data_IF_735602206749
#
_entry.id   IF_735602206749
#
_cell.length_a   1.000
_cell.length_b   1.000
_cell.length_c   1.000
_cell.angle_alpha   90.00
_cell.angle_beta   90.00
_cell.angle_gamma   90.00
#
_symmetry.space_group_name_H-M   'P 1'
#
loop_
_entity.id
_entity.type
_entity.pdbx_description
1 polymer ?
#
# COMPACT_ATOMS: atom_id res chain seq x y z
N UNK A 1 10.78 -45.37 7.92
CA UNK A 1 9.90 -44.43 7.64
C UNK A 1 10.81 -43.36 7.01
N UNK A 2 10.33 -42.43 5.91
CA UNK A 2 11.11 -41.19 5.53
C UNK A 2 11.03 -39.85 6.47
N UNK A 3 12.09 -39.30 6.70
CA UNK A 3 11.51 -37.85 7.59
C UNK A 3 10.52 -37.52 7.07
N UNK A 4 9.50 -37.53 6.48
CA UNK A 4 8.50 -36.39 5.78
C UNK A 4 7.35 -37.23 6.18
N UNK A 5 6.85 -38.89 6.27
CA UNK A 5 5.97 -39.48 7.06
C UNK A 5 6.36 -39.33 8.62
N UNK A 6 7.47 -39.51 9.14
CA UNK A 6 7.65 -38.80 10.61
C UNK A 6 6.86 -37.66 11.08
N UNK A 7 7.23 -37.12 9.79
CA UNK A 7 6.30 -35.41 9.91
C UNK A 7 4.63 -35.39 10.30
N UNK A 8 3.88 -36.40 9.13
CA UNK A 8 2.90 -36.64 9.46
C UNK A 8 2.54 -37.36 10.74
N UNK A 9 3.04 -38.67 11.11
CA UNK A 9 2.94 -38.74 12.53
C UNK A 9 2.78 -38.32 13.25
N UNK A 10 3.77 -37.18 13.80
CA UNK A 10 4.11 -36.20 14.72
C UNK A 10 3.06 -34.91 14.50
N UNK A 11 2.60 -34.23 13.44
CA UNK A 11 1.53 -33.85 13.22
C UNK A 11 -0.11 -34.44 13.70
N UNK A 12 -0.35 -35.63 13.48
CA UNK A 12 -1.69 -36.41 13.96
C UNK A 12 -1.38 -36.58 15.36
N UNK A 13 0.09 -36.95 16.05
CA UNK A 13 -0.11 -37.31 17.71
C UNK A 13 0.07 -35.99 18.55
N UNK A 14 -0.06 -35.14 17.67
CA UNK A 14 0.73 -33.64 18.44
C UNK A 14 -0.51 -32.50 18.03
N UNK A 15 -1.95 -32.33 18.20
CA UNK A 15 -2.79 -31.26 17.49
C UNK A 15 -2.92 -30.32 18.38
N UNK A 16 -3.15 -30.88 19.62
CA UNK A 16 -2.98 -29.49 21.05
C UNK A 16 -2.07 -28.17 20.87
N UNK A 17 -0.65 -29.31 21.05
CA UNK A 17 0.61 -28.36 21.09
C UNK A 17 0.54 -27.51 19.50
N UNK A 18 0.30 -28.18 18.24
CA UNK A 18 0.43 -27.28 17.25
C UNK A 18 -0.56 -26.32 17.05
N UNK A 19 -1.68 -26.16 17.30
CA UNK A 19 -2.50 -25.50 17.97
C UNK A 19 -1.68 -24.14 18.83
N UNK A 20 -1.69 -24.55 19.99
CA UNK A 20 -1.18 -23.92 21.24
C UNK A 20 -0.44 -23.22 20.70
N UNK A 21 0.82 -23.22 19.74
CA UNK A 21 1.83 -22.89 18.98
C UNK A 21 1.88 -21.76 18.09
N UNK A 22 0.41 -22.52 17.65
CA UNK A 22 -0.31 -21.66 16.28
C UNK A 22 -0.59 -19.99 16.94
N UNK A 23 -1.46 -20.07 18.41
CA UNK A 23 -1.70 -19.35 19.08
C UNK A 23 -0.97 -18.26 19.46
N UNK A 24 -0.27 -18.72 20.59
CA UNK A 24 0.77 -18.15 20.67
C UNK A 24 1.52 -17.26 19.64
N UNK A 25 2.44 -17.93 18.65
CA UNK A 25 2.44 -17.03 17.41
C UNK A 25 1.81 -16.19 16.86
N UNK A 26 0.27 -16.14 16.75
CA UNK A 26 -0.21 -15.38 16.21
C UNK A 26 -0.79 -14.29 17.57
N UNK A 27 -0.37 -14.20 19.21
CA UNK A 27 -0.65 -13.19 19.26
C UNK A 27 0.73 -12.38 19.55
N UNK A 28 1.95 -13.12 19.43
CA UNK A 28 3.50 -12.65 19.29
C UNK A 28 2.94 -11.63 18.00
N UNK A 29 2.29 -12.18 16.62
CA UNK A 29 2.60 -11.17 16.16
C UNK A 29 1.77 -10.35 15.64
N UNK A 30 0.75 -10.30 16.37
CA UNK A 30 -0.42 -9.36 16.43
C UNK A 30 0.18 -7.82 17.46
N UNK A 31 0.85 -8.46 18.54
CA UNK A 31 1.67 -7.12 19.33
C UNK A 31 2.86 -6.94 18.23
N UNK A 32 4.24 -7.50 17.48
CA UNK A 32 4.49 -6.94 16.69
C UNK A 32 4.70 -6.26 15.39
N UNK A 33 2.88 -6.70 14.93
CA UNK A 33 2.21 -5.93 13.77
C UNK A 33 1.97 -4.23 14.25
N UNK A 34 1.78 -4.38 15.50
CA UNK A 34 1.20 -3.11 16.20
C UNK A 34 2.47 -1.81 15.70
N UNK A 35 3.49 -2.73 16.00
CA UNK A 35 5.28 -1.59 16.03
C UNK A 35 5.24 -1.51 14.54
N UNK A 36 4.46 -1.64 13.40
CA UNK A 36 4.80 -1.78 11.85
C UNK A 36 4.96 -0.55 12.06
N UNK A 37 5.62 0.69 11.59
CA UNK A 37 5.75 1.69 11.13
C UNK A 37 5.40 2.14 9.45
N UNK A 38 4.49 2.85 9.15
CA UNK A 38 4.30 3.18 7.95
C UNK A 38 5.12 4.53 7.67
N UNK A 39 5.69 3.97 6.30
CA UNK A 39 6.68 4.83 5.25
C UNK A 39 5.82 5.45 4.00
N UNK A 40 5.14 6.34 3.84
CA UNK A 40 5.22 6.99 2.53
C UNK A 40 6.38 6.96 1.20
N UNK A 41 5.23 7.71 0.57
CA UNK A 41 6.34 7.81 -0.56
C UNK A 41 7.78 8.72 0.01
N UNK A 42 8.85 8.55 0.75
CA UNK A 42 10.09 9.90 0.70
C UNK A 42 11.03 9.08 0.32
N UNK A 43 12.10 10.25 0.27
CA UNK A 43 13.48 9.75 -0.61
C UNK A 43 13.90 8.50 -0.19
N UNK A 44 14.04 8.00 0.86
CA UNK A 44 14.20 6.99 1.79
C UNK A 44 14.01 5.90 1.18
N UNK A 45 12.32 5.63 0.92
CA UNK A 45 11.67 4.66 0.24
C UNK A 45 12.18 4.32 -1.44
N UNK A 46 12.49 5.24 -1.59
CA UNK A 46 13.10 5.55 -3.28
C UNK A 46 14.31 5.63 -3.50
N UNK A 47 15.40 5.61 -2.80
CA UNK A 47 16.47 5.77 -2.94
C UNK A 47 17.42 5.45 -1.91
N UNK A 48 18.05 4.14 -2.48
CA UNK A 48 18.80 3.70 -1.09
C UNK A 48 19.93 4.51 -0.35
N UNK A 49 19.93 4.30 0.42
CA UNK A 49 20.92 5.08 2.05
C UNK A 49 22.19 5.16 1.50
N UNK A 50 22.85 4.07 0.72
CA UNK A 50 24.29 3.87 0.37
C UNK A 50 24.40 4.58 -0.84
N UNK A 51 23.54 4.88 -1.86
CA UNK A 51 24.04 6.08 -2.41
C UNK A 51 24.29 7.31 -2.47
N UNK A 52 25.72 7.78 -3.26
CA UNK A 52 26.25 9.13 -3.32
C UNK A 52 24.88 10.15 -3.21
N UNK A 53 24.38 10.10 -3.70
CA UNK A 53 22.91 11.35 -4.16
C UNK A 53 22.06 11.21 -2.79
N UNK A 54 22.09 10.20 -2.44
CA UNK A 54 21.50 10.29 -1.00
C UNK A 54 21.80 10.56 0.01
N UNK A 55 23.23 10.83 0.40
CA UNK A 55 24.46 10.87 1.42
C UNK A 55 24.22 12.58 1.23
N UNK A 56 24.75 12.96 -0.22
CA UNK A 56 24.30 13.80 -0.43
C UNK A 56 23.26 14.94 -0.34
N UNK A 57 21.97 14.79 -0.77
CA UNK A 57 20.85 15.33 -0.23
C UNK A 57 20.38 14.90 1.33
N UNK A 58 20.47 14.30 2.01
CA UNK A 58 20.20 13.98 3.10
C UNK A 58 21.46 14.95 3.88
N UNK A 59 22.30 14.59 4.33
CA UNK A 59 23.14 15.26 5.47
C UNK A 59 23.69 16.65 5.14
N UNK A 60 23.81 17.19 3.81
CA UNK A 60 23.84 18.60 3.39
C UNK A 60 22.38 19.42 3.12
N UNK A 61 21.65 18.85 2.01
CA UNK A 61 20.80 19.73 2.04
C UNK A 61 19.82 19.83 2.91
N UNK A 62 19.33 18.26 3.34
CA UNK A 62 18.09 17.96 4.37
C UNK A 62 18.21 18.73 5.61
N UNK A 63 19.38 18.03 5.99
CA UNK A 63 19.86 18.64 7.68
C UNK A 63 20.09 20.50 8.20
N UNK A 64 20.76 20.67 6.89
CA UNK A 64 21.19 22.11 6.81
C UNK A 64 20.27 23.15 6.21
N UNK A 65 19.16 23.02 4.68
CA UNK A 65 18.43 23.89 4.24
C UNK A 65 17.21 23.56 4.11
N UNK A 66 16.77 21.97 4.07
CA UNK A 66 15.21 21.22 3.82
C UNK A 66 14.41 21.64 4.60
N UNK A 67 13.86 22.70 3.79
CA UNK A 67 12.39 23.30 4.38
C UNK A 67 11.21 22.66 3.19
N UNK A 68 10.19 22.15 3.83
CA UNK A 68 8.92 21.75 3.06
C UNK A 68 8.44 23.38 3.19
N UNK A 69 6.69 23.40 2.57
CA UNK A 69 6.15 24.44 2.80
C UNK A 69 4.74 23.61 2.35
N UNK A 70 4.02 24.24 3.41
CA UNK A 70 2.08 23.89 3.39
C UNK A 70 2.02 25.42 2.15
N UNK A 71 1.14 25.21 0.81
CA UNK A 71 0.58 26.33 0.55
C UNK A 71 -0.21 26.78 0.65
N UNK A 72 -0.85 28.09 1.05
CA UNK A 72 -2.89 28.11 0.78
C UNK A 72 -2.71 29.21 0.13
N UNK A 73 -3.38 28.84 -1.07
CA UNK A 73 -3.84 29.73 -2.20
C UNK A 73 -4.88 30.23 -1.86
N UNK A 74 -4.94 31.84 -2.17
CA UNK A 74 -5.98 32.72 -1.98
C UNK A 74 -6.17 33.44 -3.14
N UNK A 75 -7.56 33.28 -3.39
CA UNK A 75 -8.08 33.93 -4.94
C UNK A 75 -9.56 34.94 -5.03
N UNK A 76 -9.27 36.14 -5.62
CA UNK A 76 -10.20 36.64 -5.34
C UNK A 76 -10.26 38.14 -6.39
N UNK A 77 -11.34 39.32 -6.39
CA UNK A 77 -11.39 39.89 -7.40
C UNK A 77 -10.26 41.34 -6.84
N UNK A 78 -9.67 41.18 -6.27
CA UNK A 78 -8.64 41.82 -5.26
C UNK A 78 -8.00 41.83 -4.16
N UNK A 79 -6.90 41.08 -4.37
CA UNK A 79 -6.59 40.17 -2.78
C UNK A 79 -5.34 41.64 -2.44
N UNK A 80 -4.84 42.95 -2.98
CA UNK A 80 -4.51 44.11 -2.12
C UNK A 80 -5.63 44.33 -0.98
N UNK A 81 -6.44 44.23 -1.12
CA UNK A 81 -8.01 44.95 -0.37
C UNK A 81 -7.18 44.80 1.52
N UNK A 82 -7.30 45.38 2.07
CA UNK A 82 -7.38 45.75 3.48
C UNK A 82 -7.80 44.31 4.46
N UNK A 83 -9.16 44.41 3.58
CA UNK A 83 -9.03 43.44 4.61
C UNK A 83 -9.49 42.04 4.65
N UNK A 84 -8.71 42.05 3.01
CA UNK A 84 -8.45 40.43 3.08
C UNK A 84 -7.10 40.51 3.31
N UNK A 85 -6.17 41.54 3.29
CA UNK A 85 -4.60 41.26 4.11
C UNK A 85 -4.85 40.78 5.59
N UNK A 86 -6.12 41.95 6.18
CA UNK A 86 -6.44 41.29 7.68
C UNK A 86 -6.84 39.63 7.79
N UNK A 87 -7.44 39.42 7.05
CA UNK A 87 -7.50 38.12 7.00
C UNK A 87 -6.17 36.77 7.24
N UNK A 88 -5.35 37.05 5.90
CA UNK A 88 -4.28 36.73 6.00
C UNK A 88 -3.42 36.89 6.86
N UNK A 89 -3.39 37.94 7.21
CA UNK A 89 -2.36 38.31 8.56
C UNK A 89 -2.42 37.15 9.54
N UNK A 90 -4.05 37.36 10.17
CA UNK A 90 -4.38 36.46 11.02
C UNK A 90 -4.07 35.28 11.08
N UNK A 91 -4.59 34.59 9.99
CA UNK A 91 -3.74 33.28 9.29
C UNK A 91 -2.32 33.34 9.36
N UNK A 92 -1.35 34.03 9.01
CA UNK A 92 0.21 34.33 9.29
C UNK A 92 0.52 33.77 10.70
N UNK A 93 0.04 35.10 11.67
CA UNK A 93 0.59 35.34 13.24
C UNK A 93 -0.22 33.82 13.99
N UNK A 94 -1.35 33.03 13.54
CA UNK A 94 -1.88 31.97 14.15
C UNK A 94 -1.21 30.87 13.86
N UNK A 95 -0.78 30.80 12.81
CA UNK A 95 0.36 29.72 12.23
C UNK A 95 1.61 29.82 12.79
N UNK A 96 2.05 30.87 12.78
CA UNK A 96 3.68 31.20 13.20
C UNK A 96 3.66 30.88 15.04
N UNK A 97 2.37 30.39 15.66
CA UNK A 97 2.56 30.26 16.94
C UNK A 97 2.43 28.53 17.08
N UNK A 98 2.05 27.62 16.23
CA UNK A 98 1.78 26.81 15.70
C UNK A 98 3.24 25.71 16.01
N UNK A 99 2.76 24.63 16.36
CA UNK A 99 4.27 23.66 16.97
C UNK A 99 4.57 23.00 15.40
N UNK A 100 6.31 22.93 15.17
CA UNK A 100 6.63 22.47 13.84
C UNK A 100 6.63 23.41 13.03
N UNK A 101 5.69 24.68 13.47
CA UNK A 101 6.07 25.96 11.89
C UNK A 101 7.68 26.63 12.08
N UNK A 102 8.48 26.37 11.22
CA UNK A 102 9.86 27.52 11.48
C UNK A 102 9.48 28.64 10.94
N UNK A 103 8.11 28.85 10.09
CA UNK A 103 8.42 30.49 9.63
C UNK A 103 7.06 30.35 8.64
N UNK A 104 6.06 31.75 8.64
CA UNK A 104 5.37 31.95 7.73
C UNK A 104 5.32 32.93 6.88
N UNK A 105 5.63 33.27 5.54
CA UNK A 105 5.48 34.13 4.53
C UNK A 105 4.30 34.38 3.61
N UNK A 106 4.06 35.73 3.71
CA UNK A 106 3.19 35.91 3.04
C UNK A 106 3.18 37.47 2.27
N UNK A 107 2.22 38.20 1.51
CA UNK A 107 2.56 39.30 1.43
C UNK A 107 1.80 40.40 2.32
N UNK A 108 0.93 40.01 3.32
CA UNK A 108 0.52 40.41 4.28
C UNK A 108 1.45 40.69 5.12
N UNK A 109 2.21 39.97 5.68
CA UNK A 109 3.68 39.80 6.17
C UNK A 109 4.40 41.14 5.42
N UNK A 110 4.59 41.19 4.42
CA UNK A 110 5.34 42.39 4.10
C UNK A 110 5.15 43.58 4.24
N UNK A 111 3.45 44.00 4.22
CA UNK A 111 2.36 44.89 4.34
C UNK A 111 3.09 45.56 5.69
N UNK A 112 2.35 43.94 6.61
CA UNK A 112 2.97 44.53 8.07
C UNK A 112 3.54 44.63 8.98
N UNK A 113 5.04 44.39 8.27
CA UNK A 113 6.87 44.63 8.36
C UNK A 113 6.90 46.18 8.47
N UNK A 114 6.15 46.66 7.26
CA UNK A 114 7.01 47.70 6.38
C UNK A 114 6.45 48.69 7.34
N UNK A 115 5.09 48.42 7.36
CA UNK A 115 4.14 49.58 8.04
C UNK A 115 5.08 49.30 9.82
N UNK A 116 4.70 48.18 10.68
CA UNK A 116 5.93 48.08 11.99
C UNK A 116 6.93 49.14 11.83
N UNK A 117 7.71 49.22 10.98
CA UNK A 117 9.42 50.02 10.88
C UNK A 117 9.30 51.42 10.41
N UNK A 118 8.00 51.36 10.23
CA UNK A 118 7.15 53.05 9.76
C UNK A 118 6.77 53.70 11.39
N UNK A 119 5.61 53.27 12.12
CA UNK A 119 4.50 53.48 12.66
C UNK A 119 5.27 52.82 13.98
N UNK A 120 5.72 51.63 13.97
CA UNK A 120 5.90 50.84 15.45
C UNK A 120 4.76 49.74 15.33
N UNK A 121 3.58 49.74 14.96
CA UNK A 121 2.14 49.33 15.08
C UNK A 121 2.23 48.08 13.65
N UNK A 122 1.81 47.19 14.11
CA UNK A 122 1.95 46.10 13.45
C UNK A 122 0.79 45.96 12.73
N UNK A 123 0.26 46.35 12.00
CA UNK A 123 -1.57 45.87 11.16
C UNK A 123 -0.98 46.60 9.93
N UNK A 124 -2.21 46.04 9.12
CA UNK A 124 -2.59 46.42 7.64
C UNK A 124 -3.32 48.01 7.79
N UNK A 125 -2.51 48.97 6.75
CA UNK A 125 -2.57 50.30 6.75
C UNK A 125 -3.53 50.60 5.70
N UNK A 126 -3.88 51.77 5.34
CA UNK A 126 -5.07 51.94 4.19
C UNK A 126 -4.55 51.59 2.51
N UNK A 127 -5.28 51.35 1.93
CA UNK A 127 -4.97 51.07 0.60
C UNK A 127 -4.23 51.70 -0.46
N UNK A 128 -3.90 53.45 0.00
CA UNK A 128 -3.03 53.82 -0.68
C UNK A 128 -1.34 53.35 -0.21
N UNK A 129 -1.62 53.18 0.90
CA UNK A 129 -0.53 52.63 1.67
C UNK A 129 -0.04 51.22 1.59
N UNK A 130 -0.87 50.49 1.47
CA UNK A 130 -0.54 48.80 0.88
C UNK A 130 0.04 48.99 -0.84
N UNK A 131 -0.53 49.76 -1.45
CA UNK A 131 0.01 49.73 -2.50
C UNK A 131 1.29 50.74 -2.59
N UNK A 132 1.83 51.65 -2.36
CA UNK A 132 3.27 52.00 -1.91
C UNK A 132 3.68 50.71 -1.47
N UNK A 133 3.83 50.30 -0.81
CA UNK A 133 4.48 49.51 0.06
C UNK A 133 4.42 48.20 -0.76
N UNK A 134 3.76 47.45 -1.88
CA UNK A 134 3.68 46.35 -2.54
C UNK A 134 4.61 46.59 -3.82
N UNK A 135 4.33 47.73 -4.45
CA UNK A 135 5.35 48.86 -5.42
C UNK A 135 6.24 49.04 -5.13
N UNK A 136 6.88 48.73 -3.46
CA UNK A 136 8.18 49.12 -3.26
C UNK A 136 9.56 48.62 -3.71
N UNK A 137 10.55 49.08 -4.66
CA UNK A 137 11.48 47.91 -5.47
C UNK A 137 12.39 47.22 -4.40
N UNK A 138 11.97 47.43 -3.32
CA UNK A 138 12.96 46.77 -2.25
C UNK A 138 12.17 45.46 -2.14
N UNK A 139 10.35 45.38 -2.19
CA UNK A 139 9.75 44.31 -2.13
C UNK A 139 9.32 43.86 -3.20
N UNK A 140 9.27 44.14 -4.31
CA UNK A 140 8.81 43.88 -5.46
C UNK A 140 9.59 42.38 -6.02
N UNK A 141 10.24 41.80 -5.39
CA UNK A 141 10.86 40.22 -6.05
C UNK A 141 9.95 39.46 -4.65
N UNK A 142 9.94 40.01 -3.91
CA UNK A 142 9.44 38.85 -3.05
C UNK A 142 7.98 38.55 -3.17
N UNK A 143 7.06 39.98 -3.63
CA UNK A 143 5.78 40.10 -3.73
C UNK A 143 5.72 39.62 -5.09
N UNK A 144 6.21 39.68 -6.43
CA UNK A 144 6.21 38.74 -7.40
C UNK A 144 5.95 37.54 -8.01
N UNK A 145 6.92 37.13 -6.57
CA UNK A 145 7.34 35.49 -5.69
C UNK A 145 5.78 35.08 -5.24
N UNK A 146 4.74 35.51 -4.53
CA UNK A 146 3.83 35.73 -3.88
C UNK A 146 2.67 36.12 -4.08
N UNK A 147 2.51 36.99 -5.40
CA UNK A 147 1.82 37.26 -6.02
C UNK A 147 1.91 37.60 -7.84
N UNK A 148 1.41 36.50 -8.31
CA UNK A 148 1.94 36.73 -9.63
C UNK A 148 1.15 37.74 -10.32
N UNK A 149 -0.52 38.04 -9.85
CA UNK A 149 -1.46 39.07 -10.34
C UNK A 149 -1.81 39.59 -8.86
N UNK A 150 -3.01 40.50 -9.28
CA UNK A 150 -3.80 41.19 -7.99
C UNK A 150 -4.87 39.85 -7.85
N UNK A 151 -5.10 38.84 -8.76
CA UNK A 151 -5.99 38.20 -8.10
C UNK A 151 -5.67 36.52 -7.30
N UNK A 152 -4.78 37.12 -7.61
CA UNK A 152 -4.01 35.27 -6.78
C UNK A 152 -2.60 35.78 -5.95
N UNK A 153 -2.99 35.35 -4.61
CA UNK A 153 -1.83 35.01 -3.60
C UNK A 153 -1.24 33.38 -3.22
N UNK A 154 -0.19 33.73 -2.55
CA UNK A 154 0.05 32.12 -1.75
C UNK A 154 0.63 32.51 -0.48
N UNK A 155 0.35 32.20 0.48
CA UNK A 155 0.63 31.89 2.38
C UNK A 155 1.71 30.66 2.18
N UNK A 156 2.90 30.89 2.50
CA UNK A 156 3.75 29.40 2.55
C UNK A 156 3.77 29.54 4.12
N UNK A 157 3.72 28.21 4.57
CA UNK A 157 3.79 27.54 5.87
C UNK A 157 5.10 26.94 5.91
N UNK A 158 5.83 27.27 6.28
CA UNK A 158 7.31 26.66 6.25
C UNK A 158 7.62 25.51 7.09
N UNK A 159 8.07 24.44 7.16
CA UNK A 159 8.16 23.37 8.11
C UNK A 159 9.67 22.61 7.81
N UNK A 160 9.96 21.99 8.76
CA UNK A 160 11.15 20.85 8.67
C UNK A 160 10.72 19.56 7.80
N UNK A 161 11.45 19.17 6.63
CA UNK A 161 11.33 18.32 5.72
C UNK A 161 11.42 17.10 6.90
N UNK A 162 11.65 16.78 7.82
CA UNK A 162 11.93 15.96 9.14
C UNK A 162 10.67 15.54 10.14
N UNK A 163 9.78 16.21 9.75
CA UNK A 163 8.01 15.93 10.33
C UNK A 163 7.70 14.51 9.55
N UNK A 164 7.19 13.89 10.96
CA UNK A 164 6.32 12.43 10.40
C UNK A 164 5.26 12.43 9.64
N UNK A 165 4.72 12.00 8.99
CA UNK A 165 3.31 11.55 8.77
C UNK A 165 2.69 11.84 9.28
N UNK A 166 2.60 11.80 10.85
CA UNK A 166 1.66 12.22 12.23
C UNK A 166 1.18 13.26 11.89
N UNK A 167 2.60 14.03 12.28
CA UNK A 167 2.78 15.67 12.61
C UNK A 167 2.45 16.22 11.77
N UNK A 168 3.01 15.94 10.21
CA UNK A 168 2.65 16.75 8.94
C UNK A 168 0.82 16.77 8.72
N UNK A 169 0.08 15.86 9.14
CA UNK A 169 -1.17 15.67 9.26
C UNK A 169 -1.98 16.12 10.15
N UNK A 170 -1.28 16.46 11.37
CA UNK A 170 -1.89 17.42 12.14
C UNK A 170 -1.66 18.73 12.28
N UNK A 171 -0.50 19.38 11.39
CA UNK A 171 -0.66 20.35 11.10
C UNK A 171 -1.27 20.53 9.85
N UNK A 172 -1.47 19.94 9.12
CA UNK A 172 -2.50 20.59 7.63
C UNK A 172 -4.09 20.20 8.42
N UNK A 173 -4.36 19.56 9.11
CA UNK A 173 -5.71 19.74 9.52
C UNK A 173 -5.61 20.79 10.50
N UNK A 174 -5.09 21.24 11.32
CA UNK A 174 -4.91 22.63 12.30
C UNK A 174 -4.75 24.55 11.29
N UNK A 175 -4.10 24.16 10.18
CA UNK A 175 -4.27 24.53 8.80
C UNK A 175 -5.46 24.98 8.18
N UNK A 176 -6.06 23.82 7.90
CA UNK A 176 -7.60 23.97 7.57
C UNK A 176 -8.18 24.66 8.48
N UNK A 177 -8.40 24.71 9.68
CA UNK A 177 -8.81 25.03 10.82
C UNK A 177 -9.03 26.95 11.25
N UNK A 178 -7.68 27.17 10.81
CA UNK A 178 -7.16 27.97 10.70
C UNK A 178 -7.98 28.91 9.61
N UNK A 179 -8.12 28.48 8.56
CA UNK A 179 -8.25 28.97 7.56
C UNK A 179 -9.68 29.94 7.90
N UNK A 180 -10.60 28.65 8.18
CA UNK A 180 -12.19 29.03 8.70
C UNK A 180 -11.94 30.20 10.15
N UNK A 181 -11.32 29.72 10.53
CA UNK A 181 -11.12 30.66 11.91
C UNK A 181 -10.53 32.20 10.93
N UNK A 182 -9.73 32.95 10.37
CA UNK A 182 -9.22 33.65 9.59
C UNK A 182 -10.23 34.82 9.35
N UNK A 183 -11.36 34.34 9.02
CA UNK A 183 -12.62 34.74 8.64
C UNK A 183 -12.21 35.62 7.55
N UNK A 184 -12.31 35.03 6.24
CA UNK A 184 -12.19 35.87 4.62
C UNK A 184 -13.16 36.26 4.61
N UNK A 185 -13.15 37.36 3.94
CA UNK A 185 -14.48 38.14 3.18
C UNK A 185 -15.13 36.97 1.90
N UNK A 186 -16.47 36.74 1.94
CA UNK A 186 -17.31 35.54 1.22
C UNK A 186 -16.67 35.47 0.01
N UNK A 187 -16.29 36.60 -0.89
CA UNK A 187 -16.20 36.51 -2.09
C UNK A 187 -14.13 35.75 -2.37
N UNK A 188 -13.84 35.31 -1.48
CA UNK A 188 -12.39 35.01 -1.38
C UNK A 188 -12.26 33.37 -1.29
N UNK A 189 -12.11 33.07 -2.61
CA UNK A 189 -11.75 31.64 -2.63
C UNK A 189 -10.09 31.25 -1.78
N UNK A 190 -10.28 30.40 -0.42
CA UNK A 190 -9.29 29.82 -0.04
C UNK A 190 -8.70 28.11 -0.21
N UNK A 191 -7.69 27.96 -0.83
CA UNK A 191 -6.97 26.43 -0.59
C UNK A 191 -6.04 26.23 -0.24
N UNK A 192 -6.40 25.34 0.95
CA UNK A 192 -4.88 24.76 0.86
C UNK A 192 -4.48 23.49 0.24
N UNK A 193 -3.07 23.88 -0.15
CA UNK A 193 -2.39 22.98 -1.35
C UNK A 193 -0.98 22.73 -0.98
N UNK A 194 -0.33 21.96 -1.66
CA UNK A 194 1.48 22.11 -1.60
C UNK A 194 1.80 20.88 -1.90
N UNK A 195 2.78 20.38 -1.73
CA UNK A 195 3.51 18.90 -2.11
C UNK A 195 3.05 18.06 -0.44
N UNK A 196 3.33 18.76 0.38
CA UNK A 196 2.59 17.93 1.88
C UNK A 196 1.47 17.46 1.63
N UNK A 197 0.38 18.67 1.65
CA UNK A 197 -0.71 18.19 1.32
C UNK A 197 -1.20 17.21 0.41
N UNK A 198 -0.67 17.29 -0.75
CA UNK A 198 -0.97 16.34 -1.81
C UNK A 198 -0.56 15.16 -1.63
N UNK A 199 0.48 14.53 -0.79
CA UNK A 199 1.18 13.54 0.07
C UNK A 199 0.28 12.68 0.87
N UNK A 200 -0.37 13.78 1.83
CA UNK A 200 -1.36 13.29 2.35
C UNK A 200 -2.35 12.71 2.16
N UNK A 201 -2.83 13.81 1.49
CA UNK A 201 -4.01 12.89 0.49
C UNK A 201 -3.90 11.65 -0.24
N UNK A 202 -2.84 12.00 -1.47
CA UNK A 202 -2.39 10.51 -1.78
C UNK A 202 -2.67 8.65 -0.66
N UNK A 203 -1.69 9.22 0.72
CA UNK A 203 -2.00 8.67 1.07
C UNK A 203 -2.89 7.64 2.39
N UNK A 204 -4.24 8.69 2.32
CA UNK A 204 -5.23 8.45 2.82
C UNK A 204 -6.29 7.87 1.64
N UNK A 205 -6.11 8.43 0.03
CA UNK A 205 -6.96 7.91 -0.36
C UNK A 205 -6.61 6.21 -0.90
N UNK A 206 -5.31 5.98 -0.65
CA UNK A 206 -5.12 4.54 -0.67
C UNK A 206 -5.43 3.97 -0.12
N UNK A 207 -5.05 4.33 1.49
CA UNK A 207 -6.18 3.82 2.70
C UNK A 207 -7.09 3.36 2.28
N UNK A 208 -8.14 4.49 2.04
CA UNK A 208 -9.70 4.46 1.59
C UNK A 208 -9.92 2.97 0.40
N UNK A 209 -9.15 3.14 -0.41
CA UNK A 209 -9.26 2.53 -1.49
C UNK A 209 -8.57 1.12 -1.54
N UNK A 210 -8.01 0.70 -0.77
CA UNK A 210 -7.52 -0.61 -0.37
C UNK A 210 -8.55 -1.51 0.32
N UNK A 211 -9.43 -1.11 1.19
CA UNK A 211 -10.73 -1.50 2.18
C UNK A 211 -12.08 -2.58 1.22
N UNK A 212 -12.00 -1.39 -0.31
CA UNK A 212 -13.02 -2.00 -1.30
C UNK A 212 -11.93 -2.81 -2.29
N UNK A 213 -10.35 -2.78 -2.28
CA UNK A 213 -10.41 -3.52 -3.24
C UNK A 213 -10.04 -5.08 -2.54
N UNK A 214 -9.65 -5.11 -1.32
CA UNK A 214 -9.32 -6.35 -0.35
C UNK A 214 -10.72 -6.74 -0.25
N UNK A 215 -11.55 -6.20 0.10
CA UNK A 215 -12.95 -6.87 -0.25
C UNK A 215 -13.72 -7.24 -1.16
N UNK A 216 -13.34 -6.52 -2.42
CA UNK A 216 -14.14 -7.45 -3.72
C UNK A 216 -13.07 -8.98 -4.30
N UNK A 217 -12.10 -8.36 -3.87
CA UNK A 217 -10.76 -9.56 -4.13
C UNK A 217 -11.20 -10.93 -2.96
N UNK A 218 -11.46 -10.22 -1.62
CA UNK A 218 -11.61 -11.57 -1.16
C UNK A 218 -13.23 -12.54 -1.52
N UNK A 219 -14.20 -11.79 -2.05
CA UNK A 219 -15.49 -12.02 -2.56
C UNK A 219 -15.19 -12.42 -3.64
N UNK A 220 -14.58 -12.52 -4.53
CA UNK A 220 -14.14 -12.82 -5.78
C UNK A 220 -13.51 -14.24 -5.10
N UNK A 221 -12.34 -14.54 -4.18
CA UNK A 221 -12.01 -15.79 -3.30
C UNK A 221 -12.52 -16.54 -3.15
N UNK A 222 -13.52 -15.78 -2.29
CA UNK A 222 -14.84 -16.66 -1.98
C UNK A 222 -15.89 -17.42 -2.77
N UNK A 223 -16.18 -17.21 -4.16
CA UNK A 223 -16.75 -17.31 -5.41
C UNK A 223 -16.59 -18.46 -5.59
N UNK A 224 -14.64 -17.81 -6.20
CA UNK A 224 -14.10 -18.99 -6.82
C UNK A 224 -13.91 -20.23 -6.20
N UNK A 225 -13.85 -20.23 -4.60
CA UNK A 225 -13.72 -21.43 -3.84
C UNK A 225 -14.78 -22.09 -4.21
N UNK A 226 -15.93 -21.40 -3.64
CA UNK A 226 -17.20 -22.36 -3.73
C UNK A 226 -18.00 -22.81 -5.25
N UNK A 227 -17.17 -22.13 -6.36
CA UNK A 227 -17.59 -22.88 -7.13
C UNK A 227 -16.12 -24.12 -8.01
N UNK A 228 -14.80 -23.74 -7.59
CA UNK A 228 -14.21 -25.11 -8.03
C UNK A 228 -14.05 -26.08 -6.81
N UNK A 229 -14.42 -25.61 -5.37
CA UNK A 229 -14.64 -26.53 -4.32
C UNK A 229 -16.02 -27.22 -3.92
N UNK A 230 -16.61 -27.33 -5.03
CA UNK A 230 -18.11 -27.63 -4.14
C UNK A 230 -18.30 -29.28 -3.99
N UNK A 231 -17.43 -29.63 -4.24
CA UNK A 231 -17.42 -31.49 -4.12
C UNK A 231 -16.83 -31.55 -2.68
N UNK A 232 -15.89 -30.71 -2.01
CA UNK A 232 -15.01 -30.48 -1.23
C UNK A 232 -15.96 -30.50 -0.07
N UNK A 233 -15.59 -31.34 1.13
CA UNK A 233 -16.24 -30.71 2.49
C UNK A 233 -15.30 -29.39 3.30
N UNK A 234 -15.84 -28.49 3.76
CA UNK A 234 -15.85 -27.28 4.24
C UNK A 234 -14.68 -26.08 2.84
N UNK A 235 -15.23 -25.89 2.29
CA UNK A 235 -14.70 -25.21 0.93
C UNK A 235 -13.42 -23.81 0.84
N UNK A 236 -14.20 -23.39 2.35
CA UNK A 236 -14.22 -22.03 2.92
C UNK A 236 -12.88 -22.25 4.00
N UNK A 237 -12.59 -23.40 4.20
CA UNK A 237 -11.62 -23.39 5.12
C UNK A 237 -10.09 -23.23 4.69
N UNK A 238 -9.64 -23.37 3.65
CA UNK A 238 -8.11 -22.33 3.07
C UNK A 238 -8.22 -20.96 3.88
N UNK A 239 -9.55 -20.51 3.56
CA UNK A 239 -9.96 -18.92 3.60
C UNK A 239 -8.76 -18.41 5.42
N UNK A 240 -9.79 -18.84 6.20
CA UNK A 240 -8.67 -18.95 7.11
C UNK A 240 -7.57 -18.98 7.69
N UNK A 241 -7.10 -20.15 6.75
CA UNK A 241 -5.57 -20.23 6.92
C UNK A 241 -4.82 -19.83 6.40
N UNK A 242 -4.93 -19.10 4.80
CA UNK A 242 -4.06 -18.09 4.64
C UNK A 242 -4.13 -16.80 5.17
N UNK A 243 -5.43 -16.73 5.67
CA UNK A 243 -5.10 -15.08 6.96
C UNK A 243 -4.17 -15.36 7.76
N UNK A 244 -4.52 -16.40 8.26
CA UNK A 244 -3.42 -16.74 9.74
C UNK A 244 -1.73 -16.43 9.54
N UNK A 245 -1.63 -16.94 7.86
CA UNK A 245 0.03 -17.05 7.46
C UNK A 245 -0.03 -16.11 7.62
N UNK A 246 -0.59 -14.88 6.76
CA UNK A 246 -0.84 -13.27 6.43
C UNK A 246 -0.78 -12.29 8.10
N UNK A 247 -0.92 -12.44 8.65
CA UNK A 247 -1.34 -12.23 10.34
C UNK A 247 0.13 -12.36 10.82
N UNK A 248 0.78 -14.02 10.54
CA UNK A 248 1.98 -13.89 11.02
C UNK A 248 2.79 -13.18 10.44
N UNK A 249 2.82 -13.14 8.89
CA UNK A 249 3.66 -12.10 8.39
C UNK A 249 3.76 -10.51 8.38
N UNK A 250 3.02 -10.21 9.00
CA UNK A 250 2.56 -8.33 9.20
C UNK A 250 3.53 -8.78 10.84
N UNK A 251 3.16 -9.46 11.99
CA UNK A 251 4.18 -10.03 12.46
C UNK A 251 5.67 -9.87 12.49
N UNK A 252 5.71 -10.70 11.85
CA UNK A 252 7.38 -10.84 11.41
C UNK A 252 8.01 -9.14 10.57
N UNK A 253 6.48 -8.96 9.80
CA UNK A 253 7.45 -7.60 9.78
C UNK A 253 8.04 -6.39 10.60
N UNK A 254 6.91 -6.08 11.91
CA UNK A 254 7.22 -5.46 12.82
C UNK A 254 7.88 -5.76 13.48
N UNK A 255 8.28 -7.02 13.62
CA UNK A 255 9.58 -7.96 14.65
C UNK A 255 11.07 -7.57 13.95
N UNK A 256 11.08 -7.34 12.11
CA UNK A 256 12.12 -7.48 11.93
C UNK A 256 12.59 -5.98 11.32
N UNK A 257 11.79 -5.02 11.96
CA UNK A 257 11.79 -3.59 11.71
C UNK A 257 11.50 -2.89 9.71
N UNK A 258 10.96 -4.10 9.14
CA UNK A 258 10.68 -3.97 7.83
C UNK A 258 8.93 -2.51 7.65
N UNK A 259 10.11 -1.50 7.05
CA UNK A 259 8.86 -0.60 7.10
C UNK A 259 7.46 -1.39 5.95
N UNK A 260 6.49 -0.57 6.35
CA UNK A 260 5.16 -1.21 5.36
C UNK A 260 4.86 0.80 4.72
N UNK A 261 5.62 0.37 3.22
CA UNK A 261 5.73 1.03 2.21
C UNK A 261 4.39 0.90 1.37
N UNK A 262 4.03 1.54 0.34
CA UNK A 262 2.68 1.78 -0.02
C UNK A 262 3.09 0.33 -1.52
N UNK A 263 3.91 0.08 -1.87
CA UNK A 263 4.24 -1.27 -2.38
C UNK A 263 4.42 -1.94 -2.30
N UNK A 264 4.79 -2.70 -0.47
CA UNK A 264 4.51 -3.55 0.38
C UNK A 264 3.04 -3.73 0.54
N UNK A 265 2.28 -2.45 0.53
CA UNK A 265 0.55 -2.91 0.67
C UNK A 265 0.45 -3.55 -0.43
N UNK A 266 0.67 -4.11 -1.68
CA UNK A 266 0.51 -4.90 -2.71
C UNK A 266 0.78 -6.14 -2.57
N UNK A 267 1.58 -6.79 -1.41
CA UNK A 267 2.32 -8.07 -1.17
C UNK A 267 0.93 -9.03 -0.94
N UNK A 268 -0.19 -7.92 -0.11
CA UNK A 268 -1.12 -8.79 0.44
C UNK A 268 -1.91 -9.34 -0.46
N UNK A 269 -3.04 -9.18 -1.51
CA UNK A 269 -3.54 -9.40 -2.17
C UNK A 269 -2.54 -10.67 -3.17
N UNK A 270 -1.63 -10.86 -3.54
CA UNK A 270 -0.67 -11.61 -3.92
C UNK A 270 -0.21 -12.56 -2.84
N UNK A 271 -0.07 -12.42 -1.68
CA UNK A 271 -0.01 -13.36 -0.52
C UNK A 271 -1.44 -14.23 -0.64
N UNK A 272 -2.35 -13.62 -0.41
CA UNK A 272 -4.00 -14.07 -0.47
C UNK A 272 -4.33 -14.85 -2.01
N UNK A 273 -3.40 -14.38 -3.15
CA UNK A 273 -3.98 -15.16 -4.48
C UNK A 273 -2.79 -16.75 -4.33
N UNK A 274 -1.76 -16.98 -3.96
CA UNK A 274 -0.63 -17.80 -3.96
C UNK A 274 -0.61 -18.33 -2.54
N UNK A 275 -0.68 -17.91 -1.64
CA UNK A 275 -0.91 -18.56 -0.58
C UNK A 275 -1.76 -19.42 -0.27
N UNK A 276 -3.16 -19.33 -0.49
CA UNK A 276 -4.12 -20.05 -0.62
C UNK A 276 -4.00 -21.42 -0.91
N UNK A 277 -3.03 -21.11 -2.17
CA UNK A 277 -3.49 -22.50 -3.04
C UNK A 277 -2.51 -23.59 -2.18
N UNK A 278 -1.45 -22.72 -1.34
CA UNK A 278 -0.98 -23.82 -0.41
C UNK A 278 -2.03 -25.15 0.66
N UNK A 279 -3.33 -23.55 0.70
CA UNK A 279 -3.87 -24.62 1.80
C UNK A 279 -5.02 -25.62 1.20
N UNK A 280 -4.69 -25.18 -0.03
CA UNK A 280 -6.10 -25.78 -0.98
C UNK A 280 -5.04 -27.39 -1.18
N UNK A 281 -4.39 -27.06 -1.95
CA UNK A 281 -3.50 -28.50 -1.90
C UNK A 281 -3.49 -29.38 -0.94
N UNK A 282 -2.99 -28.57 0.57
CA UNK A 282 -3.00 -29.82 1.42
C UNK A 282 -4.67 -29.79 2.03
N UNK A 283 -5.52 -29.60 1.86
CA UNK A 283 -7.02 -30.00 2.09
C UNK A 283 -7.37 -30.56 1.04
N UNK A 284 -7.45 -30.08 -0.39
CA UNK A 284 -7.63 -31.10 -1.32
C UNK A 284 -7.32 -32.67 -0.93
N UNK A 285 -6.15 -33.05 -1.02
CA UNK A 285 -5.55 -34.23 -0.78
C UNK A 285 -6.24 -35.02 0.43
N UNK A 286 -6.06 -34.10 1.33
CA UNK A 286 -6.97 -34.85 3.01
C UNK A 286 -8.28 -35.45 2.35
N UNK A 287 -8.95 -34.59 1.78
CA UNK A 287 -10.30 -34.56 1.74
C UNK A 287 -10.18 -36.36 0.08
N UNK A 288 -9.46 -35.94 -0.44
CA UNK A 288 -8.77 -37.54 -1.64
C UNK A 288 -9.38 -38.70 -0.87
N UNK A 289 -7.77 -38.37 0.25
CA UNK A 289 -7.50 -39.94 1.58
C UNK A 289 -8.86 -40.64 2.00
N UNK A 290 -9.10 -39.03 2.68
CA UNK A 290 -10.86 -39.46 2.91
C UNK A 290 -12.24 -40.35 2.04
N UNK A 291 -11.91 -39.58 1.58
CA UNK A 291 -12.63 -40.28 -0.26
C UNK A 291 -12.13 -42.12 -0.18
N UNK A 292 -11.04 -42.17 -0.04
CA UNK A 292 -10.99 -43.42 -0.71
C UNK A 292 -10.97 -44.72 1.06
N UNK A 293 -11.53 -44.28 1.72
CA UNK A 293 -11.73 -44.63 3.23
C UNK A 293 -10.38 -44.62 4.51
N UNK A 294 -9.86 -43.32 4.06
CA UNK A 294 -8.46 -43.51 4.85
C UNK A 294 -9.11 -42.80 6.45
N UNK A 295 -8.19 -44.00 7.14
CA UNK A 295 -8.69 -43.29 8.87
C UNK A 295 -7.82 -41.70 8.46
N UNK A 296 -8.28 -40.81 10.03
CA UNK A 296 -7.97 -39.78 9.62
C UNK A 296 -6.86 -39.18 10.08
N UNK A 297 -5.56 -40.40 10.94
CA UNK A 297 -4.34 -40.19 10.69
C UNK A 297 -3.59 -40.83 9.78
N UNK A 298 -4.32 -42.10 8.95
CA UNK A 298 -3.46 -42.21 7.81
C UNK A 298 -3.84 -41.02 6.71
N UNK A 299 -4.69 -40.63 6.72
CA UNK A 299 -4.89 -39.50 5.52
C UNK A 299 -3.95 -38.49 5.82
N UNK A 300 -3.63 -37.93 7.12
CA UNK A 300 -2.71 -36.68 7.77
C UNK A 300 -1.66 -37.18 6.64
N UNK A 301 -1.00 -38.77 7.34
CA UNK A 301 0.19 -38.98 7.00
C UNK A 301 0.72 -39.12 5.52
N UNK A 302 -0.36 -39.66 5.25
CA UNK A 302 -0.36 -39.67 3.80
C UNK A 302 -0.04 -38.33 2.68
N UNK A 303 -1.18 -37.26 3.10
CA UNK A 303 -0.53 -36.38 2.81
C UNK A 303 0.12 -35.49 3.23
N UNK A 304 1.04 -35.51 4.57
CA UNK A 304 1.99 -34.85 4.49
C UNK A 304 2.80 -35.41 3.65
N UNK A 305 3.03 -36.96 3.65
CA UNK A 305 4.47 -37.74 2.66
C UNK A 305 4.23 -37.34 1.35
N UNK A 306 3.21 -36.89 0.63
CA UNK A 306 2.78 -36.92 -1.08
C UNK A 306 2.90 -35.42 -1.34
N UNK A 307 2.38 -34.78 -0.78
CA UNK A 307 1.85 -32.90 -0.96
C UNK A 307 2.93 -32.15 -0.16
N UNK A 308 3.93 -32.08 0.76
CA UNK A 308 4.60 -31.40 1.62
C UNK A 308 5.75 -30.88 0.77
N UNK A 309 6.19 -32.10 0.01
CA UNK A 309 7.47 -31.69 -0.50
C UNK A 309 7.58 -31.03 -1.70
N UNK A 310 6.13 -32.16 -3.05
CA UNK A 310 6.07 -30.95 -3.89
C UNK A 310 5.56 -29.33 -3.74
N UNK A 311 4.84 -28.90 -2.47
CA UNK A 311 4.54 -27.89 -2.27
C UNK A 311 5.57 -27.14 -2.04
N UNK A 312 6.77 -27.57 -0.94
CA UNK A 312 7.60 -27.11 -0.54
C UNK A 312 8.99 -26.27 -2.02
N UNK A 313 8.81 -27.35 -2.89
CA UNK A 313 9.63 -26.88 -4.13
C UNK A 313 9.41 -25.77 -4.91
N UNK A 314 7.77 -26.06 -4.93
CA UNK A 314 6.82 -25.26 -5.76
C UNK A 314 7.09 -23.26 -5.10
N UNK A 315 7.33 -23.54 -3.98
CA UNK A 315 7.00 -22.25 -2.87
C UNK A 315 8.75 -22.02 -3.30
N UNK A 316 9.70 -22.93 -3.26
CA UNK A 316 11.26 -22.34 -3.08
C UNK A 316 11.23 -21.64 -4.52
N UNK A 317 11.01 -22.03 -5.61
CA UNK A 317 10.82 -21.83 -6.72
C UNK A 317 10.17 -20.25 -7.25
N UNK A 318 8.90 -20.36 -6.20
CA UNK A 318 8.08 -18.90 -6.24
C UNK A 318 9.04 -17.74 -5.56
N UNK A 319 9.59 -18.22 -4.50
CA UNK A 319 10.65 -17.09 -3.95
C UNK A 319 12.01 -17.12 -4.32
N UNK A 320 12.23 -17.86 -5.39
CA UNK A 320 13.41 -17.45 -6.03
C UNK A 320 13.13 -16.49 -7.21
N UNK A 321 12.16 -16.32 -7.40
CA UNK A 321 11.38 -15.08 -8.49
C UNK A 321 11.62 -13.99 -7.45
N UNK A 322 10.93 -13.82 -6.18
CA UNK A 322 10.97 -12.75 -5.45
C UNK A 322 12.57 -12.37 -4.65
N UNK A 323 12.68 -13.37 -4.85
CA UNK A 323 14.56 -12.75 -4.08
C UNK A 323 15.44 -12.17 -5.51
N UNK A 324 14.77 -12.26 -6.67
CA UNK A 324 15.73 -10.62 -7.60
C UNK A 324 15.13 -10.09 -7.01
N UNK A 325 14.15 -9.26 -7.03
CA UNK A 325 13.72 -8.12 -6.00
C UNK A 325 14.37 -7.28 -5.01
N UNK A 326 15.15 -8.08 -4.36
CA UNK A 326 16.12 -7.78 -3.48
C UNK A 326 17.40 -7.10 -4.13
N UNK A 327 17.16 -7.24 -5.07
CA UNK A 327 18.85 -6.77 -6.15
C UNK A 327 18.59 -5.18 -6.44
N UNK A 328 17.44 -5.00 -6.41
CA UNK A 328 16.41 -3.42 -7.26
C UNK A 328 17.82 -2.57 -6.42
N UNK A 329 17.68 -1.73 -6.83
CA UNK A 329 17.94 -0.30 -5.93
C UNK A 329 17.51 0.72 -5.21
N UNK A 330 15.95 0.26 -5.18
CA UNK A 330 14.96 0.84 -4.24
C UNK A 330 14.03 0.09 -3.55
N UNK A 331 14.44 0.56 -2.09
CA UNK A 331 14.03 -0.11 -0.99
C UNK A 331 12.58 -0.35 -1.53
N UNK A 332 11.60 0.40 -1.57
CA UNK A 332 10.24 -0.21 -1.76
C UNK A 332 10.09 -1.25 -2.33
N UNK A 333 10.75 -1.96 -3.46
CA UNK A 333 11.20 -2.86 -4.07
C UNK A 333 11.28 -4.50 -3.51
N UNK A 334 12.48 -3.55 -2.75
CA UNK A 334 13.02 -4.45 -1.52
C UNK A 334 12.27 -5.18 -0.76
N UNK A 335 11.61 -4.10 -0.20
CA UNK A 335 10.78 -4.44 1.19
C UNK A 335 10.03 -5.26 0.65
N UNK A 336 9.11 -5.01 -0.28
CA UNK A 336 7.66 -6.15 -1.21
C UNK A 336 8.50 -7.14 -1.20
N UNK A 337 9.40 -7.80 -2.05
CA UNK A 337 10.28 -8.73 -2.32
C UNK A 337 10.45 -9.44 -1.08
N UNK A 338 11.05 -9.17 0.31
CA UNK A 338 11.28 -9.19 1.34
C UNK A 338 10.12 -9.85 2.69
N UNK A 339 9.01 -8.76 2.26
CA UNK A 339 7.35 -8.93 2.60
C UNK A 339 6.86 -10.57 1.83
N UNK A 340 6.96 -10.61 0.55
CA UNK A 340 6.78 -11.62 -0.22
C UNK A 340 7.19 -12.63 0.27
N UNK A 341 8.84 -13.35 0.57
CA UNK A 341 9.56 -14.19 0.26
C UNK A 341 8.57 -14.55 2.09
N UNK A 342 9.07 -13.65 3.33
CA UNK A 342 8.57 -13.90 4.37
C UNK A 342 7.15 -14.78 4.11
N UNK A 343 6.05 -13.92 3.98
CA UNK A 343 4.55 -14.21 3.66
C UNK A 343 4.18 -15.59 3.23
N UNK A 344 4.86 -16.12 1.95
CA UNK A 344 4.70 -17.03 1.05
C UNK A 344 5.44 -18.38 2.31
N UNK A 345 6.43 -18.29 3.01
CA UNK A 345 7.28 -19.04 3.99
C UNK A 345 5.85 -19.61 5.02
N UNK A 346 5.72 -18.31 5.94
CA UNK A 346 4.90 -18.61 6.77
C UNK A 346 3.08 -18.91 6.06
N UNK A 347 2.64 -18.86 5.04
CA UNK A 347 1.45 -19.46 4.57
C UNK A 347 1.51 -21.10 4.34
N UNK A 348 2.73 -21.36 3.83
CA UNK A 348 3.29 -22.75 4.26
C UNK A 348 3.21 -23.68 5.10
N UNK A 349 3.53 -22.73 5.88
CA UNK A 349 3.19 -22.83 7.77
C UNK A 349 2.28 -23.53 8.07
N UNK A 350 1.36 -21.99 8.20
CA UNK A 350 0.20 -22.01 8.64
C UNK A 350 -0.90 -23.54 7.02
N UNK A 351 -0.55 -23.14 6.32
CA UNK A 351 -1.30 -24.80 5.73
C UNK A 351 -0.95 -26.07 5.94
N UNK A 352 0.39 -26.67 6.23
CA UNK A 352 0.87 -27.01 6.64
C UNK A 352 0.76 -27.82 8.16
N UNK A 353 0.92 -27.42 8.74
CA UNK A 353 -0.02 -27.10 10.53
C UNK A 353 -0.68 -27.03 10.66
N UNK A 354 -1.42 -25.66 10.35
CA UNK A 354 -2.59 -25.29 11.29
C UNK A 354 -4.29 -25.80 10.41
N UNK A 355 -3.62 -26.30 9.48
CA UNK A 355 -4.76 -26.29 8.31
C UNK A 355 -4.85 -27.60 8.42
N UNK A 356 -4.10 -28.72 8.46
CA UNK A 356 -3.55 -30.44 7.96
C UNK A 356 -4.20 -30.69 9.43
N UNK A 357 -3.73 -29.93 10.87
CA UNK A 357 -4.26 -30.21 11.88
C UNK A 357 -6.10 -30.00 12.60
N UNK A 358 -5.90 -28.84 11.73
CA UNK A 358 -7.60 -28.24 11.88
C UNK A 358 -8.77 -29.12 11.09
N UNK A 359 -8.55 -30.04 9.77
CA UNK A 359 -8.49 -30.72 9.35
C UNK A 359 -8.68 -32.11 9.75
N UNK A 360 -7.90 -32.35 10.30
CA UNK A 360 -7.98 -33.90 11.15
C UNK A 360 -9.03 -33.42 12.70
N UNK A 361 -9.35 -32.61 12.83
CA UNK A 361 -9.72 -32.65 14.14
C UNK A 361 -11.24 -32.26 13.82
N UNK A 362 -11.67 -31.81 13.07
CA UNK A 362 -12.69 -32.05 12.50
C UNK A 362 -13.25 -32.86 12.36
N UNK A 363 -12.64 -34.05 11.55
CA UNK A 363 -13.14 -35.33 10.97
C UNK A 363 -12.80 -36.84 12.06
N UNK A 364 -11.85 -36.00 12.72
CA UNK A 364 -12.07 -36.99 14.37
C UNK A 364 -13.16 -37.18 14.58
N UNK A 365 -13.26 -35.57 14.92
CA UNK A 365 -15.28 -35.44 15.66
C UNK A 365 -16.54 -36.08 14.95
N UNK A 366 -16.63 -36.00 13.82
CA UNK A 366 -17.59 -36.28 13.13
C UNK A 366 -17.24 -37.65 12.38
N UNK A 367 -16.67 -38.52 13.26
CA UNK A 367 -16.89 -40.02 12.71
C UNK A 367 -17.13 -40.71 13.88
N UNK A 368 -18.61 -40.90 13.48
CA UNK A 368 -19.40 -42.09 14.02
C UNK A 368 -19.56 -43.03 13.62
N UNK A 369 -19.17 -44.15 13.58
CA UNK A 369 -19.27 -45.52 12.40
C UNK A 369 -20.26 -45.17 11.07
N UNK A 370 -20.28 -44.68 9.99
CA UNK A 370 -20.74 -44.37 8.81
C UNK A 370 -20.64 -46.03 7.56
N UNK A 371 -21.48 -46.67 7.93
CA UNK A 371 -21.23 -47.95 6.72
C UNK A 371 -20.43 -47.73 5.97
N UNK A 372 -19.60 -48.84 5.42
CA UNK A 372 -19.35 -48.85 3.82
C UNK A 372 -20.18 -48.66 3.48
N UNK A 373 -20.48 -47.89 2.20
CA UNK A 373 -21.19 -47.28 1.09
C UNK A 373 -20.21 -47.76 0.29
N UNK A 374 -20.38 -48.73 -0.85
CA UNK A 374 -19.16 -49.53 -1.66
C UNK A 374 -18.62 -48.50 -2.65
N UNK A 375 -17.53 -48.83 -3.27
CA UNK A 375 -16.75 -47.78 -3.89
C UNK A 375 -17.92 -48.09 -4.91
N UNK A 376 -19.16 -47.57 -5.46
CA UNK A 376 -19.38 -47.22 -6.14
C UNK A 376 -19.01 -45.79 -7.50
N UNK A 377 -18.45 -46.73 -8.05
CA UNK A 377 -18.11 -46.53 -9.23
C UNK A 377 -18.68 -45.00 -9.82
N UNK A 378 -19.01 -43.58 -9.21
CA UNK A 378 -18.68 -42.62 -9.90
C UNK A 378 -17.54 -42.52 -11.23
N UNK A 379 -17.98 -42.89 -12.24
CA UNK A 379 -17.59 -42.14 -13.17
C UNK A 379 -17.77 -40.78 -13.66
N UNK A 380 -17.02 -39.54 -13.53
CA UNK A 380 -17.30 -38.56 -12.72
C UNK A 380 -18.14 -38.09 -14.13
N UNK A 381 -19.11 -37.48 -13.44
CA UNK A 381 -20.34 -37.01 -14.31
C UNK A 381 -19.46 -35.99 -15.25
N UNK A 382 -19.77 -36.02 -16.39
CA UNK A 382 -18.87 -35.40 -17.30
C UNK A 382 -19.56 -33.86 -17.36
N UNK A 383 -18.84 -33.06 -16.65
CA UNK A 383 -18.70 -31.04 -16.24
C UNK A 383 -18.29 -30.72 -17.63
N UNK A 384 -19.07 -29.83 -18.09
CA UNK A 384 -19.22 -28.83 -19.06
C UNK A 384 -17.90 -28.32 -19.34
N UNK A 385 -17.00 -28.43 -18.19
CA UNK A 385 -15.89 -28.04 -17.67
C UNK A 385 -14.56 -29.29 -18.59
N UNK A 386 -15.07 -30.87 -17.74
CA UNK A 386 -14.11 -32.01 -18.17
C UNK A 386 -14.19 -31.94 -19.65
N UNK A 387 -15.60 -31.94 -20.40
CA UNK A 387 -15.73 -31.86 -21.84
C UNK A 387 -14.72 -30.51 -22.80
N UNK A 388 -14.82 -29.64 -22.43
CA UNK A 388 -14.24 -28.44 -22.56
C UNK A 388 -12.57 -28.23 -22.47
N UNK A 389 -12.16 -29.27 -21.33
CA UNK A 389 -10.76 -30.06 -20.96
C UNK A 389 -10.26 -30.74 -21.91
N UNK A 390 -10.74 -31.78 -22.12
CA UNK A 390 -10.58 -32.74 -22.93
C UNK A 390 -10.27 -32.48 -24.62
N UNK A 391 -11.31 -31.31 -24.99
CA UNK A 391 -11.00 -30.62 -26.49
C UNK A 391 -9.94 -29.94 -26.45
N UNK A 392 -9.67 -29.09 -25.82
CA UNK A 392 -8.44 -28.81 -25.96
C UNK A 392 -7.56 -29.72 -25.36
N UNK A 393 -7.40 -30.49 -24.71
CA UNK A 393 -6.35 -31.72 -24.79
C UNK A 393 -5.39 -32.34 -26.11
N UNK A 394 -7.32 -32.69 -26.82
CA UNK A 394 -6.93 -33.30 -28.00
C UNK A 394 -6.52 -32.35 -28.92
N UNK A 395 -6.97 -30.99 -29.01
CA UNK A 395 -5.68 -29.87 -29.83
C UNK A 395 -4.15 -29.74 -29.42
N UNK A 396 -4.49 -29.76 -28.58
CA UNK A 396 -2.86 -29.79 -27.97
C UNK A 396 -1.65 -30.80 -28.01
N UNK A 397 -2.33 -32.15 -28.18
CA UNK A 397 -2.33 -33.16 -29.02
C UNK A 397 -1.71 -33.18 -30.58
N UNK A 398 -2.38 -33.18 -30.67
CA UNK A 398 -2.82 -33.56 -32.00
C UNK A 398 -2.29 -32.43 -33.15
N UNK A 399 -2.74 -31.04 -32.93
CA UNK A 399 -2.11 -29.77 -33.51
C UNK A 399 -0.93 -29.39 -32.73
N UNK A 400 0.07 -29.86 -31.72
CA UNK A 400 1.29 -29.16 -31.29
C UNK A 400 1.84 -28.34 -31.84
N UNK A 401 2.58 -28.59 -33.04
CA UNK A 401 3.05 -27.71 -33.85
C UNK A 401 2.52 -25.97 -34.18
N UNK A 402 1.18 -26.14 -34.67
CA UNK A 402 0.36 -24.86 -34.63
C UNK A 402 -0.09 -24.09 -33.03
N UNK A 403 0.00 -24.89 -31.72
CA UNK A 403 0.07 -24.03 -30.41
C UNK A 403 1.54 -23.69 -30.62
N UNK A 404 2.62 -24.37 -30.70
CA UNK A 404 3.88 -23.79 -30.69
C UNK A 404 4.04 -22.85 -31.53
N UNK A 405 3.57 -22.71 -32.28
CA UNK A 405 3.77 -21.72 -33.41
C UNK A 405 2.83 -20.18 -32.89
N UNK A 406 2.05 -20.89 -32.59
CA UNK A 406 0.99 -19.52 -32.47
C UNK A 406 1.66 -19.12 -30.88
N UNK A 407 1.80 -19.40 -30.04
CA UNK A 407 2.96 -19.56 -28.67
C UNK A 407 3.79 -18.25 -28.97
N UNK A 408 4.72 -18.73 -30.20
CA UNK A 408 6.26 -18.40 -30.75
C UNK A 408 5.73 -16.77 -31.06
N UNK A 409 5.03 -16.85 -32.17
CA UNK A 409 4.55 -15.73 -32.40
C UNK A 409 4.02 -14.74 -31.92
N UNK A 410 3.11 -14.97 -30.66
CA UNK A 410 2.44 -14.09 -29.62
C UNK A 410 3.51 -13.80 -28.49
N UNK A 411 4.63 -14.60 -28.52
CA UNK A 411 5.87 -14.33 -27.52
C UNK A 411 7.08 -13.46 -28.76
N UNK A 412 6.97 -13.70 -29.64
CA UNK A 412 7.82 -12.57 -30.62
C UNK A 412 7.05 -10.91 -30.56
N UNK A 413 5.73 -11.14 -31.16
CA UNK A 413 4.97 -9.89 -30.69
C UNK A 413 5.23 -9.60 -29.59
N UNK A 414 4.65 -10.06 -28.07
CA UNK A 414 5.23 -9.65 -27.33
C UNK A 414 6.20 -8.95 -26.71
N UNK A 415 7.56 -9.56 -27.05
CA UNK A 415 8.97 -8.89 -27.46
C UNK A 415 8.52 -7.78 -28.45
N UNK A 416 8.11 -7.70 -29.10
CA UNK A 416 8.04 -6.34 -30.02
C UNK A 416 7.13 -5.81 -29.73
N UNK A 417 5.90 -5.59 -28.92
CA UNK A 417 5.27 -4.64 -28.37
C UNK A 417 6.40 -3.80 -26.97
N UNK A 418 6.82 -4.85 -26.21
CA UNK A 418 7.74 -4.35 -25.04
C UNK A 418 8.38 -3.45 -25.24
N UNK A 419 9.00 -3.02 -26.66
CA UNK A 419 9.74 -2.30 -27.01
C UNK A 419 9.18 -0.67 -27.15
N UNK A 420 7.41 -0.81 -27.27
CA UNK A 420 7.07 0.23 -27.38
C UNK A 420 6.56 0.81 -26.26
N UNK A 421 6.59 0.33 -24.70
CA UNK A 421 6.59 0.77 -23.36
C UNK A 421 7.00 2.02 -22.74
N UNK A 422 6.78 2.86 -22.52
CA UNK A 422 7.01 4.10 -22.42
C UNK A 422 7.11 3.60 -20.58
N UNK A 423 8.41 4.27 -20.28
CA UNK A 423 8.93 4.59 -19.05
C UNK A 423 8.55 5.62 -18.18
N UNK A 424 7.27 5.43 -17.52
CA UNK A 424 6.87 6.77 -16.95
C UNK A 424 7.29 6.95 -15.46
N UNK A 425 7.75 7.96 -14.80
CA UNK A 425 8.39 7.94 -13.34
C UNK A 425 7.94 9.15 -12.72
N UNK A 426 6.69 9.91 -13.19
CA UNK A 426 5.95 11.13 -12.60
C UNK A 426 4.89 10.26 -11.84
N UNK A 427 5.12 10.29 -10.24
CA UNK A 427 4.41 9.65 -9.93
C UNK A 427 2.64 10.55 -9.34
N UNK A 428 2.64 11.98 -10.20
CA UNK A 428 1.80 12.66 -10.34
C UNK A 428 0.63 11.57 -11.29
N UNK A 429 1.00 11.28 -12.18
CA UNK A 429 0.41 10.34 -13.25
C UNK A 429 -0.25 8.73 -12.28
N UNK A 430 0.64 7.86 -11.29
CA UNK A 430 0.00 7.29 -10.13
C UNK A 430 -1.29 7.63 -9.31
N UNK A 431 -1.66 8.61 -9.54
CA UNK A 431 -3.37 9.19 -8.66
C UNK A 431 -4.18 9.47 -9.56
N UNK A 432 -5.68 9.46 -9.58
CA UNK A 432 -6.70 9.76 -9.85
C UNK A 432 -6.78 11.17 -9.99
N UNK A 433 -6.64 11.53 -11.68
CA UNK A 433 -6.40 12.41 -12.03
C UNK A 433 -7.37 14.13 -12.12
N UNK A 434 -8.69 13.02 -11.04
CA UNK A 434 -9.67 13.97 -10.22
C UNK A 434 -9.40 14.36 -9.07
N UNK A 435 -8.82 13.90 -8.28
CA UNK A 435 -8.60 13.91 -6.77
C UNK A 435 -8.03 15.67 -6.77
N UNK A 436 -8.92 16.46 -5.84
CA UNK A 436 -9.08 17.84 -5.15
C UNK A 436 -7.93 18.20 -5.37
N UNK A 437 -6.77 17.66 -4.34
CA UNK A 437 -5.94 18.34 -4.21
C UNK A 437 -4.61 18.08 -5.13
N UNK A 438 -5.06 17.03 -6.04
CA UNK A 438 -3.56 17.31 -7.37
C UNK A 438 -4.47 18.49 -7.79
N UNK A 439 -5.31 18.11 -8.60
CA UNK A 439 -6.37 19.52 -8.81
C UNK A 439 -5.98 20.92 -8.99
N UNK A 440 -6.05 21.44 -6.80
CA UNK A 440 -5.55 22.43 -6.25
C UNK A 440 -4.38 22.77 -6.36
N UNK A 441 -3.14 21.84 -6.74
CA UNK A 441 -1.91 21.81 -6.56
C UNK A 441 -1.91 21.96 -7.69
N UNK A 442 -1.92 21.39 -8.87
CA UNK A 442 -2.03 21.97 -10.45
C UNK A 442 -2.31 23.03 -10.90
N UNK A 443 -3.41 24.16 -10.12
CA UNK A 443 -4.06 25.01 -10.37
C UNK A 443 -3.13 26.38 -10.01
N UNK A 444 -2.89 26.14 -8.93
CA UNK A 444 -1.94 26.73 -8.53
C UNK A 444 -0.42 26.78 -9.04
N UNK A 445 -0.05 25.73 -9.53
CA UNK A 445 1.26 25.61 -10.19
C UNK A 445 1.00 26.17 -11.20
N UNK A 446 0.20 26.48 -11.96
CA UNK A 446 -0.04 26.95 -13.49
C UNK A 446 -0.03 27.88 -13.23
N UNK A 447 -0.55 28.69 -12.42
CA UNK A 447 -0.96 30.09 -11.65
C UNK A 447 0.65 30.58 -11.39
N UNK A 448 1.15 29.87 -10.45
CA UNK A 448 2.12 30.63 -9.89
C UNK A 448 4.27 30.19 -10.88
N UNK A 449 3.69 29.49 -12.01
CA UNK A 449 4.38 29.20 -12.73
C UNK A 449 5.81 28.19 -12.06
N UNK A 450 5.24 26.98 -11.61
CA UNK A 450 6.38 26.16 -11.20
C UNK A 450 6.56 25.08 -12.38
N UNK A 451 7.66 24.97 -12.35
CA UNK A 451 8.70 23.71 -12.75
C UNK A 451 8.10 22.73 -12.12
N UNK A 452 8.00 21.24 -12.19
CA UNK A 452 7.93 20.63 -11.31
C UNK A 452 9.34 20.29 -9.98
N UNK A 453 9.78 21.42 -9.63
CA UNK A 453 10.91 21.21 -9.00
C UNK A 453 10.68 22.57 -8.03
N UNK A 454 9.69 22.39 -7.12
CA UNK A 454 9.99 23.10 -5.81
C UNK A 454 9.39 21.94 -4.95
#
# INVERSE_FOLDING_TARGET
MSHIERLGYWVSENPITIIAAAVLLTIVSIHYAQQIEMQGMTTESMVGKDSPLYQLYDHLYVEKFGTESIAVLIEGDDITKPEVLRAILRLSDKMKEAPDVIGVQSIADIVANAEFSTTGIRDIPSQERVDQILSSPDNLQAVAAMMPNTMHTMLSIEMPVTLTEKQLGELYTETGGQVKMASFPPDVGVTVTGHPALMMSITSEMAKSNAPILALAGLLMVVALLLTFRHVKWPLLPIPIVFLGIIWTFGAMGFLHIPFTMVSMSAFPVLIGIGIDYAIQFHNRIDEEFNKGATPMTAVVETVSHISLPVMIALIITAMGFVSLLTSSVPMTRDFGLTCLIGLFLCYLSALFVGVTLLYAVERRESPKKKHEEPGEHAPKETPIGLALEKVADICIQRWHIVLAAALLLSLLGIYADTQVQVDTDFKNYIPQDLPPLVDFRHMSDIFGGTDSI
#
